data_IF_441826466959
#
_entry.id   IF_441826466959
#
_cell.length_a   1.000
_cell.length_b   1.000
_cell.length_c   1.000
_cell.angle_alpha   90.00
_cell.angle_beta   90.00
_cell.angle_gamma   90.00
#
_symmetry.space_group_name_H-M   'P 1'
#
loop_
_entity.id
_entity.type
_entity.pdbx_description
1 polymer ?
#
# COMPACT_ATOMS: atom_id res chain seq x y z
N UNK A 1 2.02 -20.73 3.13
CA UNK A 1 2.11 -19.52 3.59
C UNK A 1 2.64 -18.87 3.00
N UNK A 2 1.87 -18.59 1.13
CA UNK A 2 2.18 -17.95 0.64
C UNK A 2 1.82 -16.21 0.86
N UNK A 3 2.78 -15.71 1.35
CA UNK A 3 2.78 -14.53 1.22
C UNK A 3 2.04 -14.16 0.12
N UNK A 4 1.59 -12.89 0.04
CA UNK A 4 0.96 -12.50 -1.33
C UNK A 4 2.17 -12.50 -2.75
N UNK A 5 1.75 -13.21 -4.01
CA UNK A 5 2.84 -13.37 -4.38
C UNK A 5 2.62 -12.14 -5.69
N UNK A 6 2.96 -10.68 -4.76
CA UNK A 6 3.62 -10.05 -5.32
C UNK A 6 4.64 -9.82 -5.21
N UNK A 7 5.47 -9.84 -6.36
CA UNK A 7 6.67 -10.22 -6.80
C UNK A 7 6.41 -8.53 -6.73
N UNK A 8 7.42 -7.57 -6.30
CA UNK A 8 7.48 -6.01 -5.65
C UNK A 8 6.90 -5.18 -6.54
N UNK A 9 6.59 -5.48 -7.64
CA UNK A 9 5.81 -4.62 -8.32
C UNK A 9 4.17 -4.51 -8.00
N UNK A 10 4.00 -5.60 -7.57
CA UNK A 10 2.19 -5.48 -7.69
C UNK A 10 2.06 -4.82 -6.78
N UNK A 11 2.99 -4.55 -5.59
CA UNK A 11 2.28 -3.87 -4.46
C UNK A 11 2.82 -2.46 -4.62
N UNK A 12 3.58 -1.90 -5.27
CA UNK A 12 3.89 -0.80 -5.13
C UNK A 12 2.88 -0.17 -6.45
N UNK A 13 2.15 -1.03 -7.76
CA UNK A 13 1.03 -0.69 -8.21
C UNK A 13 -0.06 -0.49 -7.71
N UNK A 14 -0.38 -1.36 -6.83
CA UNK A 14 -1.53 -0.89 -5.64
C UNK A 14 -1.87 0.53 -5.23
N UNK A 15 -0.70 0.37 -4.28
CA UNK A 15 -0.07 1.98 -3.80
C UNK A 15 -0.64 2.86 -4.50
N UNK A 16 0.39 3.44 -5.52
CA UNK A 16 0.28 4.40 -6.46
C UNK A 16 -1.37 4.28 -7.23
N UNK A 17 -2.44 3.38 -7.37
CA UNK A 17 -3.58 3.51 -7.66
C UNK A 17 -4.32 3.78 -6.61
N UNK A 18 -3.81 3.66 -5.15
CA UNK A 18 -4.56 4.31 -3.91
C UNK A 18 -4.49 5.65 -3.74
N UNK A 19 -3.33 5.93 -3.84
CA UNK A 19 -2.46 7.68 -3.67
C UNK A 19 -3.52 8.45 -4.71
N UNK A 20 -3.61 7.98 -6.05
CA UNK A 20 -4.52 8.53 -7.83
C UNK A 20 -5.87 8.46 -6.72
N UNK A 21 -6.21 7.34 -6.41
CA UNK A 21 -7.78 7.68 -6.52
C UNK A 21 -8.48 8.41 -5.13
N UNK A 22 -7.80 8.61 -4.00
CA UNK A 22 -7.76 9.10 -2.74
C UNK A 22 -7.24 10.52 -2.30
N UNK A 23 -6.42 10.96 -3.82
CA UNK A 23 -5.66 12.29 -4.09
C UNK A 23 -4.15 12.48 -2.48
N UNK A 24 -4.34 11.18 -2.15
CA UNK A 24 -3.39 11.08 -0.95
C UNK A 24 -2.06 10.83 -1.15
N UNK A 25 -0.76 11.05 -0.57
CA UNK A 25 0.70 10.51 -0.45
C UNK A 25 0.80 9.80 0.42
N UNK A 26 1.36 8.77 0.07
CA UNK A 26 2.39 7.29 1.50
C UNK A 26 3.80 7.37 0.91
N UNK A 27 4.26 7.90 2.13
CA UNK A 27 5.78 7.99 1.86
C UNK A 27 6.00 6.41 2.10
N UNK A 28 7.56 6.35 1.24
CA UNK A 28 8.54 4.93 0.96
C UNK A 28 8.36 4.12 2.26
N UNK A 29 8.84 5.31 3.07
CA UNK A 29 9.39 4.27 4.70
C UNK A 29 7.77 3.33 5.41
N UNK A 30 6.12 3.96 5.16
CA UNK A 30 5.20 3.33 5.52
C UNK A 30 4.91 2.06 4.11
N UNK A 31 5.20 2.55 2.89
CA UNK A 31 4.62 1.86 2.18
C UNK A 31 5.99 0.55 2.48
N UNK A 32 7.12 0.54 2.15
CA UNK A 32 8.05 -0.24 2.83
C UNK A 32 7.66 -1.30 3.86
N UNK A 33 7.02 -0.42 5.08
CA UNK A 33 6.22 -1.57 5.80
C UNK A 33 4.49 -1.99 5.78
N UNK A 34 4.00 -1.93 4.59
CA UNK A 34 3.06 -2.37 4.12
C UNK A 34 3.16 -3.74 3.56
N UNK A 35 3.17 -4.49 4.07
CA UNK A 35 3.44 -6.09 4.06
C UNK A 35 2.38 -7.01 3.71
N UNK A 36 1.54 -6.40 4.15
CA UNK A 36 -0.14 -7.07 4.04
C UNK A 36 -1.38 -6.11 3.72
N UNK A 37 -2.15 -6.73 2.74
CA UNK A 37 -3.57 -5.51 2.79
C UNK A 37 -4.55 -4.94 4.25
N UNK A 38 -4.25 -5.33 4.49
CA UNK A 38 -4.63 -5.42 6.06
C UNK A 38 -4.09 -3.67 6.41
N UNK A 39 -2.79 -4.01 6.49
CA UNK A 39 -2.14 -2.55 7.17
C UNK A 39 -2.25 -1.38 5.40
N UNK A 40 -2.16 -1.86 4.95
CA UNK A 40 -2.30 -0.88 3.47
C UNK A 40 -4.16 -0.16 3.34
N UNK A 41 -5.48 -0.51 3.92
CA UNK A 41 -5.81 -0.38 4.53
C UNK A 41 -6.25 0.33 6.07
N UNK A 42 -5.30 -0.03 6.67
CA UNK A 42 -5.35 0.59 7.55
C UNK A 42 -4.46 1.84 7.55
N UNK A 43 -3.73 2.20 7.25
CA UNK A 43 -3.02 3.35 6.66
C UNK A 43 -3.48 4.22 5.95
N UNK A 44 -4.36 3.49 4.91
CA UNK A 44 -5.29 4.68 4.04
C UNK A 44 -6.44 5.45 4.79
N UNK A 45 -6.83 4.69 5.87
CA UNK A 45 -7.85 5.24 6.89
C UNK A 45 -7.52 6.46 7.59
N UNK A 46 -6.22 6.07 7.96
CA UNK A 46 -5.36 6.72 8.50
C UNK A 46 -4.93 8.65 7.84
N UNK A 47 -5.23 8.53 6.75
CA UNK A 47 -4.91 9.58 6.06
C UNK A 47 -6.26 10.41 5.07
N UNK A 48 -6.88 9.30 5.13
CA UNK A 48 -8.85 10.34 5.00
C UNK A 48 -9.27 10.91 5.65
#
# INVERSE_FOLDING_TARGET
>A
MRDLGADSLDAVELIMAIEEAFDIEIPDEEAEKMTTPAECVTAIQAKL
#
